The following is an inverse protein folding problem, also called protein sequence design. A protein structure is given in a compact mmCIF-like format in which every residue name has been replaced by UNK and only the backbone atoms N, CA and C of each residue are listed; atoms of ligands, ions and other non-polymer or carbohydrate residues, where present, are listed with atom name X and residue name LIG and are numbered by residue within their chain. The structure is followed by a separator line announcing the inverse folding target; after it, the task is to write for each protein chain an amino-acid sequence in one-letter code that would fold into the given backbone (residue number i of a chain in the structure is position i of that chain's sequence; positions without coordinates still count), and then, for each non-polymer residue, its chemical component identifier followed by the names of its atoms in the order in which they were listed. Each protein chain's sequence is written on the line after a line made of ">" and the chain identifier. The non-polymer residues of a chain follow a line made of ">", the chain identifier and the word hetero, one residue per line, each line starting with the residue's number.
data_IF_269833662714
#
_entry.id   IF_269833662714
#
_cell.length_a   1.000
_cell.length_b   1.000
_cell.length_c   1.000
_cell.angle_alpha   90.00
_cell.angle_beta   90.00
_cell.angle_gamma   90.00
#
_symmetry.space_group_name_H-M   'P 1'
#
loop_
_entity.id
_entity.type
_entity.pdbx_description
1 polymer ?
#
# COMPACT_ATOMS: atom_id res chain seq x y z
N UNK A 1 -3.00 -25.49 -1.35
CA UNK A 1 -4.23 -24.39 -2.22
C UNK A 1 -4.81 -23.11 -0.96
N UNK A 2 -4.86 -21.77 -1.31
CA UNK A 2 -5.60 -21.14 -0.01
C UNK A 2 -7.06 -21.55 -0.24
N UNK A 3 -7.45 -21.82 1.24
CA UNK A 3 -8.95 -21.78 1.19
C UNK A 3 -9.94 -20.54 0.95
N UNK A 4 -11.01 -21.15 0.91
CA UNK A 4 -12.00 -19.87 0.07
C UNK A 4 -12.22 -18.72 1.38
N UNK A 5 -11.97 -19.04 2.59
CA UNK A 5 -12.39 -18.14 3.80
C UNK A 5 -10.55 -17.50 3.78
N UNK A 6 -9.78 -18.28 3.66
CA UNK A 6 -8.52 -17.30 4.03
C UNK A 6 -8.41 -16.16 2.75
N UNK A 7 -8.51 -16.92 1.86
CA UNK A 7 -8.46 -15.75 0.84
C UNK A 7 -9.64 -14.63 0.87
N UNK A 8 -10.87 -14.67 1.47
CA UNK A 8 -11.59 -14.01 1.52
C UNK A 8 -11.20 -12.39 2.63
N UNK A 9 -10.43 -13.19 3.76
CA UNK A 9 -9.79 -12.47 4.60
C UNK A 9 -8.42 -11.77 3.89
N UNK A 10 -8.23 -12.23 3.15
CA UNK A 10 -6.89 -11.58 2.48
C UNK A 10 -7.24 -10.64 1.62
N UNK A 11 -8.45 -10.76 0.69
CA UNK A 11 -9.24 -9.75 -0.46
C UNK A 11 -9.49 -8.42 0.65
N UNK A 12 -10.07 -9.00 2.06
CA UNK A 12 -10.48 -7.85 2.52
C UNK A 12 -9.61 -7.05 3.12
N UNK A 13 -8.55 -7.18 3.55
CA UNK A 13 -7.23 -7.12 3.86
C UNK A 13 -6.48 -6.17 2.92
N UNK A 14 -6.56 -6.73 1.63
CA UNK A 14 -6.02 -6.35 0.36
C UNK A 14 -6.77 -4.74 0.21
N UNK A 15 -7.56 -4.94 0.13
CA UNK A 15 -8.82 -3.70 -0.11
C UNK A 15 -8.54 -2.43 1.00
N UNK A 16 -8.39 -3.01 2.49
CA UNK A 16 -8.16 -1.84 3.30
C UNK A 16 -6.44 -0.88 3.06
N UNK A 17 -5.80 -2.03 2.32
CA UNK A 17 -4.47 -1.78 2.15
C UNK A 17 -4.39 -1.00 0.70
N UNK A 18 -5.17 -0.89 0.03
CA UNK A 18 -5.48 -0.12 -0.65
C UNK A 18 -6.02 0.83 -0.62
N UNK A 19 -6.75 1.36 -0.09
CA UNK A 19 -7.33 2.42 0.08
C UNK A 19 -6.39 3.39 0.77
N UNK A 20 -5.82 2.61 2.07
CA UNK A 20 -5.03 3.54 2.53
C UNK A 20 -3.46 4.06 1.73
N UNK A 21 -2.93 3.09 0.70
CA UNK A 21 -2.37 3.84 -0.16
C UNK A 21 -2.97 5.13 -1.03
N UNK A 22 -4.12 4.99 -1.63
CA UNK A 22 -4.88 5.91 -2.76
C UNK A 22 -4.82 6.83 -1.39
N UNK A 23 -5.37 6.72 -0.81
CA UNK A 23 -5.68 8.53 0.29
C UNK A 23 -4.24 8.80 0.27
N UNK A 24 -2.96 8.29 0.83
CA UNK A 24 -1.68 8.97 1.06
C UNK A 24 -1.65 9.80 -0.23
N UNK A 25 -1.79 9.04 -1.25
CA UNK A 25 -1.82 9.56 -2.91
C UNK A 25 -2.35 10.71 -2.86
N UNK A 26 -3.50 10.95 -2.36
CA UNK A 26 -4.39 11.90 -2.31
C UNK A 26 -4.12 13.20 -1.76
N UNK A 27 -3.40 12.92 -0.50
CA UNK A 27 -3.30 13.71 0.24
C UNK A 27 -1.75 14.46 -0.16
N UNK A 28 -0.93 13.85 -0.72
CA UNK A 28 0.30 14.51 -1.70
C UNK A 28 0.13 14.93 -2.89
N UNK A 29 -0.90 14.33 -3.82
CA UNK A 29 -0.93 15.80 -4.93
C UNK A 29 -1.81 16.69 -4.48
N UNK A 30 -2.86 16.64 -3.01
CA UNK A 30 -4.03 17.93 -3.22
C UNK A 30 -2.38 18.64 -2.48
N UNK A 31 -1.51 18.54 -1.80
CA UNK A 31 -0.64 19.15 -1.41
C UNK A 31 0.59 20.00 -2.15
N UNK A 32 0.93 19.03 -3.22
CA UNK A 32 1.38 20.07 -4.75
C UNK A 32 0.85 21.28 -4.78
N UNK A 33 2.04 22.43 -4.80
CA UNK A 33 1.40 24.10 -5.02
C UNK A 33 0.98 24.24 -4.16
N UNK A 34 0.91 23.77 -2.80
CA UNK A 34 -0.35 24.40 -1.57
C UNK A 34 0.81 24.54 -0.15
N UNK A 35 1.34 23.22 -0.07
CA UNK A 35 2.27 23.08 1.05
C UNK A 35 3.28 23.69 1.20
N UNK A 36 3.94 23.88 1.74
CA UNK A 36 5.59 23.55 1.73
C UNK A 36 6.78 22.47 1.26
N UNK A 37 7.40 22.70 0.45
CA UNK A 37 8.59 21.43 -0.01
C UNK A 37 8.59 20.66 0.89
N UNK A 38 9.05 20.38 2.09
CA UNK A 38 9.22 19.27 3.32
C UNK A 38 8.05 18.47 3.11
N UNK A 39 6.93 19.42 3.29
CA UNK A 39 5.76 18.53 3.49
C UNK A 39 5.27 17.96 2.77
N UNK A 40 5.35 18.26 1.63
CA UNK A 40 5.34 17.67 -0.07
C UNK A 40 5.97 16.41 -0.07
N UNK A 41 7.42 16.37 0.17
CA UNK A 41 7.70 15.72 0.28
C UNK A 41 8.18 14.17 1.25
N UNK A 42 7.57 14.78 2.91
CA UNK A 42 7.00 13.66 3.55
C UNK A 42 5.53 13.11 2.85
N UNK A 43 5.11 13.65 2.54
CA UNK A 43 3.59 13.12 1.69
C UNK A 43 4.57 11.91 0.53
N UNK A 44 4.93 12.64 -0.32
CA UNK A 44 5.64 11.76 -0.88
C UNK A 44 6.10 10.09 -0.35
N UNK A 45 6.55 10.49 0.09
CA UNK A 45 8.00 9.03 0.92
C UNK A 45 6.45 8.16 1.19
N UNK A 46 5.53 9.29 2.38
CA UNK A 46 3.89 8.31 2.65
C UNK A 46 3.44 7.20 1.68
N UNK A 47 3.41 8.48 0.75
CA UNK A 47 2.65 7.42 0.06
C UNK A 47 3.02 6.38 -0.99
N UNK A 48 4.40 6.17 -1.13
CA UNK A 48 5.73 5.58 -1.68
C UNK A 48 5.85 4.27 -0.99
N UNK A 49 5.78 4.64 0.60
CA UNK A 49 6.32 3.43 0.98
C UNK A 49 4.58 2.28 1.26
N UNK A 50 3.15 3.20 1.13
CA UNK A 50 2.36 2.14 1.36
C UNK A 50 2.35 2.01 0.13
N UNK A 51 2.76 1.88 -0.98
CA UNK A 51 2.23 1.41 -2.36
C UNK A 51 3.57 -0.44 -2.48
N UNK A 52 4.55 0.48 -1.60
CA UNK A 52 5.33 -1.07 -1.77
C UNK A 52 5.04 -1.51 -0.58
N UNK A 53 3.97 -1.48 0.65
CA UNK A 53 3.78 -2.01 1.64
C UNK A 53 2.21 -2.93 1.19
N UNK A 54 1.25 -2.20 -0.14
CA UNK A 54 0.83 -2.80 -0.68
C UNK A 54 1.12 -4.00 -1.71
N UNK A 55 2.22 -3.63 -2.71
CA UNK A 55 2.68 -5.18 -3.49
C UNK A 55 3.51 -5.97 -2.59
N UNK A 56 4.14 -6.08 -1.60
CA UNK A 56 4.63 -7.18 -0.76
C UNK A 56 3.16 -7.32 -0.02
N UNK A 57 2.05 -6.98 0.26
CA UNK A 57 1.19 -7.79 0.86
C UNK A 57 0.82 -8.65 -0.46
N UNK A 58 0.19 -8.07 -1.49
CA UNK A 58 -0.48 -8.82 -2.56
C UNK A 58 1.11 -10.12 -2.97
N UNK A 59 1.70 -9.79 -2.96
CA UNK A 59 2.68 -10.73 -3.65
C UNK A 59 2.86 -11.77 -2.66
N UNK A 60 3.03 -11.67 -1.06
CA UNK A 60 3.37 -12.70 0.18
C UNK A 60 1.26 -13.46 -0.04
N UNK A 61 0.38 -12.84 0.27
CA UNK A 61 -0.74 -12.75 0.54
C UNK A 61 -1.66 -13.56 -0.63
N UNK A 62 -1.70 -12.54 -2.10
CA UNK A 62 -2.13 -13.60 -2.95
C UNK A 62 -1.47 -14.83 -3.48
N UNK A 63 -0.27 -13.90 -4.26
CA UNK A 63 0.74 -14.58 -5.25
C UNK A 63 1.40 -16.13 -4.28
N UNK A 64 1.33 -15.45 -3.40
CA UNK A 64 1.96 -17.32 -2.39
C UNK A 64 3.67 -16.89 -2.11
N UNK A 65 4.40 -15.95 -2.98
CA UNK A 65 6.01 -15.85 -2.96
C UNK A 65 5.69 -15.88 -1.26
N UNK A 66 7.14 -16.71 -1.21
CA UNK A 66 7.95 -16.63 0.25
C UNK A 66 9.01 -15.25 0.44
N UNK A 67 8.79 -14.49 1.22
CA UNK A 67 9.89 -13.66 1.30
C UNK A 67 11.56 -14.60 0.56
N UNK A 68 11.94 -13.71 -0.22
CA UNK A 68 13.17 -13.77 -0.71
C UNK A 68 14.30 -13.51 0.70
N UNK A 69 14.68 -14.23 1.36
CA UNK A 69 15.71 -13.85 2.73
C UNK A 69 16.91 -14.09 2.43
N UNK A 70 17.56 -12.92 1.30
CA UNK A 70 19.33 -13.02 0.73
C UNK A 70 19.97 -12.56 2.63
#
# INVERSE_FOLDING_TARGET
>A
MIDAKTLRERMVQGEALMAQAFEALRRYEAAKGVSAPNEVEQLRIRAESMFEALQLYQRRALVGEEPVIH
#
